data_IF_433589591716
#
_entry.id   IF_433589591716
#
_cell.length_a   1.000
_cell.length_b   1.000
_cell.length_c   1.000
_cell.angle_alpha   90.00
_cell.angle_beta   90.00
_cell.angle_gamma   90.00
#
_symmetry.space_group_name_H-M   'P 1'
#
loop_
_entity.id
_entity.type
_entity.pdbx_description
1 polymer ?
#
# COMPACT_ATOMS: atom_id res chain seq x y z
N UNK A 1 1.67 2.10 14.16
CA UNK A 1 2.33 1.29 13.40
C UNK A 1 3.92 1.01 13.54
N UNK A 2 4.47 0.15 13.82
CA UNK A 2 5.77 -0.36 14.58
C UNK A 2 6.67 0.08 13.21
N UNK A 3 7.93 0.11 13.42
CA UNK A 3 8.72 0.17 12.52
C UNK A 3 9.04 -1.49 11.54
N UNK A 4 9.17 -2.08 12.71
CA UNK A 4 9.36 -3.60 11.84
C UNK A 4 8.17 -3.70 11.25
N UNK A 5 6.61 -3.84 11.67
CA UNK A 5 5.81 -4.01 10.67
C UNK A 5 5.91 -3.20 9.44
N UNK A 6 6.49 -1.48 9.69
CA UNK A 6 6.66 -1.33 8.37
C UNK A 6 7.49 -1.54 7.17
N UNK A 7 8.98 -2.00 7.85
CA UNK A 7 9.64 -2.33 7.13
C UNK A 7 9.42 -4.08 6.39
N UNK A 8 8.40 -4.49 7.40
CA UNK A 8 7.98 -6.20 6.50
C UNK A 8 7.11 -5.68 5.33
N UNK A 9 6.36 -5.10 5.65
CA UNK A 9 5.02 -4.01 4.52
C UNK A 9 5.95 -3.43 3.48
N UNK A 10 6.93 -2.59 3.28
CA UNK A 10 7.78 -2.37 2.32
C UNK A 10 8.33 -3.34 1.77
N UNK A 11 9.36 -4.50 2.03
CA UNK A 11 9.68 -5.72 1.94
C UNK A 11 8.60 -6.64 0.40
N UNK A 12 7.40 -6.62 1.04
CA UNK A 12 6.28 -7.43 0.61
C UNK A 12 5.74 -6.24 -0.49
N UNK A 13 5.72 -4.98 -0.47
CA UNK A 13 5.20 -4.35 -1.76
C UNK A 13 6.77 -3.99 -2.41
N UNK A 14 7.99 -4.38 -2.39
CA UNK A 14 8.79 -4.52 -2.94
C UNK A 14 8.64 -5.46 -4.93
N UNK A 15 8.50 -6.39 -4.12
CA UNK A 15 7.94 -7.21 -5.54
C UNK A 15 6.78 -7.31 -5.89
N UNK A 16 5.81 -6.19 -5.67
CA UNK A 16 4.62 -6.20 -6.22
C UNK A 16 4.29 -5.12 -7.27
N UNK A 17 3.90 -5.36 -8.65
CA UNK A 17 4.10 -4.47 -9.58
C UNK A 17 2.84 -3.42 -9.04
N UNK A 18 2.79 -1.76 -9.76
CA UNK A 18 1.76 -0.79 -9.48
C UNK A 18 0.46 -1.44 -10.10
N UNK A 19 -0.43 -1.99 -9.78
CA UNK A 19 -1.88 -1.97 -10.11
C UNK A 19 -2.86 -0.69 -10.42
N UNK A 20 -2.49 0.09 -10.12
CA UNK A 20 -3.12 1.84 -10.59
C UNK A 20 -2.25 2.36 -11.00
N UNK A 21 -2.65 3.69 -11.83
CA UNK A 21 -1.68 4.58 -11.92
C UNK A 21 -2.08 5.66 -12.23
N UNK A 22 -1.71 6.96 -11.69
CA UNK A 22 -2.67 8.29 -11.74
C UNK A 22 -2.11 9.21 -12.79
N UNK A 23 -2.89 9.62 -13.50
CA UNK A 23 -2.38 10.37 -14.80
C UNK A 23 -2.55 11.62 -14.54
N UNK A 24 -3.21 12.47 -15.54
CA UNK A 24 -3.42 14.13 -15.61
C UNK A 24 -4.99 14.52 -14.53
N UNK A 25 -5.79 13.44 -14.88
CA UNK A 25 -7.11 13.76 -14.29
C UNK A 25 -7.24 13.18 -12.34
N UNK A 26 -5.66 13.43 -11.33
CA UNK A 26 -5.89 13.39 -10.50
C UNK A 26 -6.18 11.99 -9.71
N UNK A 27 -6.63 12.29 -8.57
CA UNK A 27 -7.50 11.48 -7.74
C UNK A 27 -9.16 11.83 -8.05
N UNK A 28 -9.30 11.26 -8.83
CA UNK A 28 -11.60 11.18 -8.83
C UNK A 28 -11.68 10.43 -7.90
N UNK A 29 -13.53 10.49 -7.52
CA UNK A 29 -14.08 9.71 -6.69
C UNK A 29 -13.91 8.11 -6.90
N UNK A 30 -14.44 7.66 -8.40
CA UNK A 30 -14.46 6.82 -9.06
C UNK A 30 -12.74 5.53 -9.06
N UNK A 31 -11.68 6.37 -8.70
CA UNK A 31 -10.62 5.98 -9.18
C UNK A 31 -10.37 5.55 -7.02
N UNK A 32 -10.56 6.71 -5.95
CA UNK A 32 -10.84 5.95 -4.83
C UNK A 32 -11.96 4.99 -4.75
N UNK A 33 -12.90 4.76 -4.95
CA UNK A 33 -13.60 3.58 -5.05
C UNK A 33 -13.07 2.34 -5.68
N UNK A 34 -12.58 2.27 -6.58
CA UNK A 34 -11.73 0.87 -7.62
C UNK A 34 -10.18 0.75 -6.75
N UNK A 35 -9.75 1.44 -6.10
CA UNK A 35 -8.44 1.14 -5.03
C UNK A 35 -9.40 0.51 -3.47
N UNK A 36 -10.44 1.18 -3.30
CA UNK A 36 -11.53 0.83 -2.27
C UNK A 36 -12.00 -1.08 -2.31
N UNK A 37 -11.99 -1.06 -3.31
CA UNK A 37 -12.76 -2.30 -3.75
C UNK A 37 -11.36 -3.33 -4.26
N UNK A 38 -9.94 -2.98 -4.71
CA UNK A 38 -9.09 -3.58 -4.84
C UNK A 38 -8.46 -4.26 -3.44
N UNK A 39 -8.77 -3.23 -2.30
CA UNK A 39 -8.50 -3.63 -1.24
C UNK A 39 -8.97 -4.57 -0.40
N UNK A 40 -10.22 -5.04 -0.82
CA UNK A 40 -10.52 -6.40 -0.76
C UNK A 40 -10.09 -7.67 -1.19
N UNK A 41 -9.62 -7.04 -1.94
CA UNK A 41 -8.73 -8.72 -3.14
C UNK A 41 -7.44 -8.75 -2.37
N UNK A 42 -6.65 -7.47 -2.15
CA UNK A 42 -5.32 -7.21 -1.69
C UNK A 42 -4.77 -6.33 -0.40
N UNK A 43 -4.58 -6.67 0.61
CA UNK A 43 -3.86 -6.07 1.15
C UNK A 43 -2.53 -4.68 0.98
N UNK A 44 -2.20 -4.88 0.21
CA UNK A 44 -1.40 -3.86 0.35
C UNK A 44 -1.57 -3.66 -1.69
N UNK A 45 -1.07 -2.28 -1.52
CA UNK A 45 -1.60 -2.15 -3.05
C UNK A 45 -0.29 -0.57 -3.28
N UNK A 46 0.10 -0.92 -4.51
CA UNK A 46 1.25 -0.13 -5.06
C UNK A 46 0.13 0.65 -6.16
N UNK A 47 0.98 1.89 -6.45
CA UNK A 47 0.21 2.87 -7.20
C UNK A 47 1.50 3.62 -7.60
N UNK A 48 1.04 3.62 -9.26
CA UNK A 48 2.44 4.43 -10.08
C UNK A 48 1.56 5.99 -10.12
N UNK A 49 2.47 7.21 -10.21
CA UNK A 49 1.95 8.27 -10.51
C UNK A 49 2.91 8.70 -11.82
N UNK A 50 2.37 9.37 -12.76
CA UNK A 50 2.53 9.43 -14.12
C UNK A 50 3.68 10.65 -14.15
N UNK A 51 4.66 11.06 -15.12
CA UNK A 51 5.78 12.42 -15.09
C UNK A 51 4.48 13.63 -15.05
N UNK A 52 3.11 13.64 -15.80
CA UNK A 52 2.46 14.61 -15.89
C UNK A 52 1.37 14.86 -15.06
N UNK A 53 1.45 14.08 -13.81
CA UNK A 53 0.97 14.60 -12.53
C UNK A 53 1.89 16.23 -11.84
N UNK A 54 1.40 17.14 -11.70
CA UNK A 54 1.84 17.72 -11.47
C UNK A 54 1.80 17.93 -9.48
N UNK A 55 0.77 17.03 -8.95
CA UNK A 55 0.77 16.87 -7.35
C UNK A 55 2.28 16.24 -6.61
N UNK A 56 2.31 16.32 -5.34
CA UNK A 56 3.23 16.06 -4.72
C UNK A 56 2.87 14.40 -4.36
N UNK A 57 3.62 13.37 -4.95
CA UNK A 57 3.16 12.05 -4.50
C UNK A 57 2.98 11.56 -3.08
N UNK A 58 3.54 12.04 -1.95
CA UNK A 58 3.14 12.36 -0.70
C UNK A 58 2.04 12.84 -0.19
N UNK A 59 1.30 14.34 -0.64
CA UNK A 59 0.15 14.58 -0.78
C UNK A 59 -1.02 13.75 -1.39
N UNK A 60 -0.79 13.45 -2.58
CA UNK A 60 -1.70 12.20 -3.04
C UNK A 60 -1.65 11.30 -2.34
N UNK A 61 -0.54 10.29 -1.82
CA UNK A 61 -0.44 9.11 -0.72
C UNK A 61 -1.53 9.61 0.51
N UNK A 62 -1.47 10.84 0.72
CA UNK A 62 -2.02 11.52 1.96
C UNK A 62 -3.83 11.12 1.75
N UNK A 63 -3.99 12.02 0.81
CA UNK A 63 -5.14 12.24 0.11
C UNK A 63 -5.87 10.80 -0.39
N UNK A 64 -5.25 10.21 -0.83
CA UNK A 64 -6.06 8.66 -0.91
C UNK A 64 -6.15 7.62 0.11
N UNK A 65 -4.66 7.68 0.99
CA UNK A 65 -5.24 7.04 2.58
C UNK A 65 -6.30 7.91 2.93
N UNK A 66 -6.46 8.87 3.57
CA UNK A 66 -7.96 9.55 4.35
C UNK A 66 -8.85 8.83 3.61
N UNK A 67 -9.26 8.61 2.38
CA UNK A 67 -10.14 8.83 1.56
C UNK A 67 -11.06 6.97 1.46
N UNK A 68 -9.30 6.19 1.34
CA UNK A 68 -9.39 4.67 1.51
C UNK A 68 -9.94 4.17 2.78
N UNK A 69 -9.33 5.01 3.94
CA UNK A 69 -9.11 4.61 5.27
C UNK A 69 -7.90 3.36 5.16
N UNK A 70 -7.23 3.70 4.44
CA UNK A 70 -5.25 2.73 4.30
C UNK A 70 -4.51 3.95 4.69
N UNK A 71 -2.96 3.01 5.04
CA UNK A 71 -2.33 3.55 5.59
C UNK A 71 -1.41 3.90 4.92
N UNK A 72 -0.49 4.92 4.71
CA UNK A 72 0.89 4.87 4.12
C UNK A 72 2.06 4.36 4.43
N UNK A 73 2.56 3.06 3.87
CA UNK A 73 3.53 2.59 3.69
C UNK A 73 4.70 3.42 3.81
N UNK A 74 4.77 3.37 2.24
CA UNK A 74 5.89 4.26 1.80
C UNK A 74 5.52 5.07 0.55
N UNK A 75 6.57 6.21 -0.10
CA UNK A 75 6.55 6.83 -1.34
C UNK A 75 7.93 6.74 -2.08
N UNK A 76 8.16 5.89 -2.69
CA UNK A 76 8.96 5.92 -3.51
C UNK A 76 9.09 6.72 -4.80
N UNK A 77 9.68 7.58 -4.52
CA UNK A 77 9.63 8.83 -6.10
C UNK A 77 8.62 9.06 -6.53
N UNK A 78 7.77 8.54 -7.71
CA UNK A 78 5.79 8.26 -7.99
C UNK A 78 5.62 7.58 -7.60
N UNK A 79 6.24 6.15 -7.12
CA UNK A 79 5.09 5.04 -6.51
C UNK A 79 4.60 5.46 -5.09
N UNK A 80 3.77 5.07 -4.91
CA UNK A 80 3.36 4.87 -3.90
C UNK A 80 2.64 3.24 -2.98
N UNK A 81 2.98 3.43 -1.65
CA UNK A 81 2.50 2.50 -1.19
C UNK A 81 1.51 2.38 -0.41
N UNK A 82 0.12 2.04 -0.46
CA UNK A 82 -0.92 1.68 0.60
C UNK A 82 -1.01 0.43 1.39
N UNK A 83 -1.18 0.39 2.49
CA UNK A 83 -1.78 -0.54 3.03
C UNK A 83 -3.17 -0.44 3.58
N UNK A 84 -3.83 -1.69 3.75
CA UNK A 84 -4.74 -1.82 4.28
C UNK A 84 -5.69 -2.69 4.56
N UNK A 85 -5.76 -3.19 6.44
CA UNK A 85 -5.79 -4.72 6.83
C UNK A 85 -7.57 -4.94 6.52
N UNK A 86 -7.53 -6.01 6.32
CA UNK A 86 -8.85 -6.61 6.02
C UNK A 86 -9.95 -6.62 7.24
N UNK A 87 -11.05 -6.64 7.34
CA UNK A 87 -11.90 -6.29 8.46
C UNK A 87 -12.10 -7.76 8.67
N UNK A 88 -12.21 -8.78 7.47
CA UNK A 88 -12.05 -9.97 8.21
C UNK A 88 -10.55 -10.45 8.72
N UNK A 89 -10.51 -11.39 9.80
CA UNK A 89 -9.34 -11.71 10.15
C UNK A 89 -8.90 -12.83 9.66
N UNK A 90 -10.15 -14.18 9.18
CA UNK A 90 -9.55 -15.15 8.65
C UNK A 90 -8.87 -15.37 7.51
N UNK A 91 -9.05 -13.64 6.94
CA UNK A 91 -8.74 -13.63 5.48
C UNK A 91 -7.70 -12.86 5.09
N UNK A 92 -6.82 -12.76 6.30
CA UNK A 92 -5.76 -11.71 6.11
C UNK A 92 -4.54 -12.45 5.87
N UNK A 93 -3.74 -12.07 4.87
CA UNK A 93 -2.42 -12.83 4.17
C UNK A 93 -1.80 -12.59 5.35
N UNK A 94 -1.46 -10.89 5.72
CA UNK A 94 -0.72 -10.53 6.22
C UNK A 94 -0.86 -10.24 7.92
N UNK A 95 -0.33 -10.82 8.79
CA UNK A 95 -0.45 -11.30 10.31
C UNK A 95 0.68 -10.30 10.90
N UNK A 96 0.18 -8.99 10.86
CA UNK A 96 1.32 -8.17 12.22
C UNK A 96 1.88 -8.85 13.38
N UNK A 97 1.02 -9.69 13.85
CA UNK A 97 1.60 -9.83 15.24
C UNK A 97 2.32 -10.90 15.19
N UNK A 98 2.38 -11.34 14.34
CA UNK A 98 3.71 -12.56 14.36
C UNK A 98 4.95 -12.39 14.08
N UNK A 99 4.80 -10.67 13.70
CA UNK A 99 6.43 -10.29 13.23
C UNK A 99 7.17 -9.43 14.41
N UNK A 100 6.80 -9.67 15.91
CA UNK A 100 7.12 -9.74 17.23
C UNK A 100 8.07 -10.36 17.28
N UNK A 101 7.58 -11.50 16.68
CA UNK A 101 8.85 -13.00 17.11
C UNK A 101 9.81 -13.53 16.10
N UNK A 102 9.52 -12.80 15.07
CA UNK A 102 11.20 -13.04 13.80
C UNK A 102 12.38 -12.26 13.89
N UNK A 103 12.93 -13.06 14.94
CA UNK A 103 14.40 -12.61 14.78
C UNK A 103 15.07 -12.76 13.19
N UNK A 104 16.06 -11.97 12.63
CA UNK A 104 16.11 -11.42 11.50
C UNK A 104 16.35 -12.72 10.42
N UNK A 105 16.34 -14.01 11.06
CA UNK A 105 16.91 -14.90 9.98
C UNK A 105 15.67 -15.57 8.93
N UNK A 106 14.54 -15.45 9.04
CA UNK A 106 13.88 -16.26 8.02
C UNK A 106 13.57 -15.56 6.71
N UNK A 107 14.84 -15.37 6.42
CA UNK A 107 14.43 -14.83 4.33
C UNK A 107 14.96 -15.96 3.41
N UNK A 108 14.19 -17.24 3.42
CA UNK A 108 14.28 -18.29 2.53
C UNK A 108 13.23 -18.95 2.03
N UNK A 109 12.87 -18.96 0.63
CA UNK A 109 11.77 -19.85 -0.24
C UNK A 109 10.63 -19.13 0.13
N UNK A 110 9.60 -19.04 -0.83
CA UNK A 110 9.46 -19.85 -2.09
C UNK A 110 9.42 -18.96 -3.27
#
# INVERSE_FOLDING_TARGET
MTGKQRAFLISQSMSLDPIFQIGKDSVTPEYTDAISEAFNKREIIKISVLNNCLDDPKALAEMIAGRTKSTVVKVIGKKIVLYKPLKDVQKRRIDLNKLCIVDPAEKKKK
#
